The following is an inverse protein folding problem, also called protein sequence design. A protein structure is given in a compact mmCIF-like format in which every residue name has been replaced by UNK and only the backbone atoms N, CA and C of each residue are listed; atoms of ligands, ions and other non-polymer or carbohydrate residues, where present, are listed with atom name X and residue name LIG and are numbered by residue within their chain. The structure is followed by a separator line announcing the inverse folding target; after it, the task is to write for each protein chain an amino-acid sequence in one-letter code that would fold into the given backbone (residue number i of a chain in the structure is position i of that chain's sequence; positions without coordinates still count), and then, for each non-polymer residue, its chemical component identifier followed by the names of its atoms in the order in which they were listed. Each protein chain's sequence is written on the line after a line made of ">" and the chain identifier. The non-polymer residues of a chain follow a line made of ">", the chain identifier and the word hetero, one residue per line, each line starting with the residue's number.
data_IF_689984866409
#
_entry.id   IF_689984866409
#
_cell.length_a   1.000
_cell.length_b   1.000
_cell.length_c   1.000
_cell.angle_alpha   90.00
_cell.angle_beta   90.00
_cell.angle_gamma   90.00
#
_symmetry.space_group_name_H-M   'P 1'
#
loop_
_entity.id
_entity.type
_entity.pdbx_description
1 polymer ?
#
# COMPACT_ATOMS: atom_id res chain seq x y z
N UNK A 1 -43.43 -24.00 3.59
CA UNK A 1 -42.40 -23.85 1.92
C UNK A 1 -43.22 -22.69 1.47
N UNK A 2 -42.59 -21.58 1.35
CA UNK A 2 -43.16 -20.34 0.83
C UNK A 2 -42.37 -20.25 -0.29
N UNK A 3 -42.78 -19.69 -1.84
CA UNK A 3 -42.61 -19.69 -3.03
C UNK A 3 -42.01 -18.23 -2.94
N UNK A 4 -40.72 -17.96 -2.59
CA UNK A 4 -39.94 -16.75 -3.14
C UNK A 4 -39.55 -16.64 -4.52
N UNK A 5 -40.16 -16.98 -5.74
CA UNK A 5 -39.46 -17.13 -7.19
C UNK A 5 -38.51 -16.49 -7.03
N UNK A 6 -37.40 -16.95 -7.93
CA UNK A 6 -36.57 -16.39 -9.19
C UNK A 6 -35.46 -15.16 -8.77
N UNK A 7 -35.80 -14.34 -7.78
CA UNK A 7 -34.77 -13.26 -7.82
C UNK A 7 -33.15 -13.85 -7.48
N UNK A 8 -32.78 -14.59 -7.99
CA UNK A 8 -30.96 -14.49 -8.48
C UNK A 8 -30.99 -13.16 -8.10
N UNK A 9 -30.57 -12.40 -7.10
CA UNK A 9 -29.82 -11.38 -7.07
C UNK A 9 -28.20 -11.33 -7.76
N UNK A 10 -28.50 -11.60 -9.05
CA UNK A 10 -27.55 -11.42 -10.22
C UNK A 10 -26.52 -9.85 -9.33
N UNK A 11 -25.65 -10.42 -9.10
CA UNK A 11 -24.46 -9.45 -8.75
C UNK A 11 -24.73 -8.12 -9.84
N UNK A 12 -25.44 -7.66 -10.07
CA UNK A 12 -25.86 -6.11 -11.11
C UNK A 12 -24.89 -4.65 -10.41
N UNK A 13 -23.73 -5.35 -9.69
CA UNK A 13 -22.85 -4.19 -9.08
C UNK A 13 -22.01 -4.56 -10.42
N UNK A 14 -22.06 -4.39 -11.52
CA UNK A 14 -20.72 -3.51 -12.61
C UNK A 14 -20.23 -4.12 -12.11
N UNK A 15 -18.90 -3.97 -13.59
CA UNK A 15 -17.86 -3.90 -13.62
C UNK A 15 -17.56 -2.01 -13.65
N UNK A 16 -17.37 -1.80 -12.61
CA UNK A 16 -16.63 -0.59 -12.21
C UNK A 16 -15.46 -1.00 -12.43
N UNK A 17 -15.43 -0.31 -13.90
CA UNK A 17 -13.98 0.05 -13.98
C UNK A 17 -12.90 0.97 -13.02
N UNK A 18 -12.54 0.58 -12.00
CA UNK A 18 -12.03 0.87 -10.86
C UNK A 18 -10.55 0.98 -11.34
N UNK A 19 -10.36 1.34 -12.52
CA UNK A 19 -9.49 1.47 -13.05
C UNK A 19 -8.72 3.14 -12.74
N UNK A 20 -8.31 3.10 -11.80
CA UNK A 20 -7.50 4.69 -11.21
C UNK A 20 -6.42 5.27 -12.74
N UNK A 21 -6.58 6.43 -13.54
CA UNK A 21 -5.38 6.73 -14.11
C UNK A 21 -3.87 6.99 -13.35
N UNK A 22 -3.27 6.13 -13.94
CA UNK A 22 -1.77 5.99 -13.60
C UNK A 22 -1.15 7.51 -13.72
N UNK A 23 -1.46 7.51 -12.17
CA UNK A 23 -0.32 8.78 -12.00
C UNK A 23 1.04 9.58 -12.43
N UNK A 24 1.99 8.41 -12.65
CA UNK A 24 3.18 8.64 -13.35
C UNK A 24 4.06 8.77 -11.81
N UNK A 25 3.86 9.03 -10.57
CA UNK A 25 4.59 9.17 -9.80
C UNK A 25 4.74 7.92 -8.77
N UNK A 26 6.06 7.41 -9.43
CA UNK A 26 6.72 6.12 -9.14
C UNK A 26 6.77 6.01 -8.16
N UNK A 27 7.64 6.92 -7.67
CA UNK A 27 8.72 7.73 -6.64
C UNK A 27 8.31 7.94 -5.63
N UNK A 28 7.16 8.87 -5.10
CA UNK A 28 6.46 9.51 -4.52
C UNK A 28 5.79 7.82 -3.65
N UNK A 29 5.34 7.00 -4.39
CA UNK A 29 4.43 5.74 -4.43
C UNK A 29 5.28 4.76 -3.78
N UNK A 30 6.94 4.83 -3.90
CA UNK A 30 7.98 4.09 -3.77
C UNK A 30 8.04 4.10 -2.04
N UNK A 31 7.88 5.79 -1.82
CA UNK A 31 8.32 6.22 -0.50
C UNK A 31 7.39 5.77 0.69
N UNK A 32 6.25 6.32 -0.05
CA UNK A 32 5.12 6.02 0.66
C UNK A 32 4.61 4.32 1.59
N UNK A 33 4.92 3.73 0.40
CA UNK A 33 4.66 2.27 0.28
C UNK A 33 5.87 1.88 1.73
N UNK A 34 7.13 2.21 1.55
CA UNK A 34 8.11 2.06 2.74
C UNK A 34 7.57 2.45 4.49
N UNK A 35 6.83 3.84 4.03
CA UNK A 35 6.73 4.87 5.48
C UNK A 35 5.61 3.49 6.10
N UNK A 36 4.40 3.33 5.38
CA UNK A 36 3.21 2.38 5.45
C UNK A 36 3.78 1.01 6.10
N UNK A 37 4.90 0.37 5.79
CA UNK A 37 5.24 -0.77 5.65
C UNK A 37 6.20 -0.69 7.44
N UNK A 38 6.77 0.77 7.94
CA UNK A 38 7.75 1.18 8.88
C UNK A 38 6.43 1.15 10.08
N UNK A 39 4.75 2.07 9.38
CA UNK A 39 4.21 2.32 10.38
C UNK A 39 3.65 1.11 10.55
N UNK A 40 3.74 -0.05 10.05
CA UNK A 40 2.83 -1.76 10.23
C UNK A 40 3.41 -2.53 11.29
N UNK A 41 5.04 -2.18 11.36
CA UNK A 41 6.16 -2.55 12.02
C UNK A 41 5.87 -1.94 13.52
N UNK A 42 5.92 -0.72 13.55
CA UNK A 42 5.75 -0.02 14.87
C UNK A 42 4.42 -0.43 15.63
N UNK A 43 2.92 -0.80 15.17
CA UNK A 43 1.98 -1.63 15.32
C UNK A 43 1.50 -2.56 15.43
N UNK A 44 2.51 -3.62 15.01
CA UNK A 44 2.38 -4.71 15.38
C UNK A 44 3.49 -5.76 15.33
N UNK A 45 4.87 -4.74 15.65
CA UNK A 45 5.96 -5.50 15.93
C UNK A 45 6.41 -6.37 14.64
N UNK A 46 7.68 -7.23 14.65
CA UNK A 46 8.10 -7.61 13.69
C UNK A 46 7.40 -9.14 12.95
N UNK A 47 6.95 -9.09 11.89
CA UNK A 47 6.87 -10.04 11.70
C UNK A 47 7.52 -11.02 9.99
N UNK A 48 7.34 -11.71 9.80
CA UNK A 48 7.96 -12.70 9.00
C UNK A 48 7.50 -11.78 7.07
N UNK A 49 6.03 -11.30 7.33
CA UNK A 49 6.16 -10.57 6.17
C UNK A 49 6.47 -9.66 6.31
N UNK A 50 6.41 -8.69 7.10
CA UNK A 50 6.96 -7.41 7.07
C UNK A 50 8.08 -7.46 6.70
N UNK A 51 9.16 -8.45 7.33
CA UNK A 51 10.69 -8.31 6.92
C UNK A 51 10.98 -8.68 5.91
N UNK A 52 10.31 -9.49 5.15
CA UNK A 52 10.39 -9.83 3.37
C UNK A 52 9.55 -8.94 2.91
N UNK A 53 8.80 -8.19 3.08
CA UNK A 53 7.85 -6.97 2.49
C UNK A 53 8.78 -5.65 2.57
N UNK A 54 9.32 -5.20 3.68
CA UNK A 54 10.68 -4.47 3.41
C UNK A 54 12.04 -4.55 2.81
N UNK A 55 12.31 -5.55 2.54
CA UNK A 55 13.43 -5.89 1.56
C UNK A 55 13.28 -5.86 0.51
N UNK A 56 12.11 -5.77 0.03
CA UNK A 56 11.26 -5.83 -1.55
C UNK A 56 11.14 -4.55 -1.60
N UNK A 57 10.63 -3.42 -0.58
CA UNK A 57 10.38 -2.25 -0.24
C UNK A 57 11.69 -1.13 -0.48
N UNK A 58 12.85 -1.50 0.36
CA UNK A 58 14.19 -0.98 -0.01
C UNK A 58 14.74 -1.75 -1.38
N UNK A 59 15.03 -2.81 -1.98
CA UNK A 59 15.49 -3.09 -3.31
C UNK A 59 14.39 -2.31 -4.23
N UNK A 60 13.09 -1.87 -4.37
CA UNK A 60 12.95 -1.12 -5.49
C UNK A 60 12.77 0.69 -4.84
N UNK A 61 13.19 1.59 -3.70
CA UNK A 61 13.63 2.49 -3.66
C UNK A 61 15.16 2.67 -3.99
N UNK A 62 15.88 1.71 -4.26
CA UNK A 62 17.17 1.53 -4.46
C UNK A 62 17.31 1.33 -6.38
N UNK A 63 16.50 0.85 -6.93
CA UNK A 63 16.34 0.54 -8.23
C UNK A 63 15.88 2.48 -8.37
N UNK A 64 14.95 3.24 -7.83
CA UNK A 64 14.81 4.75 -8.51
C UNK A 64 15.37 5.75 -8.02
N UNK A 65 17.01 5.46 -7.16
CA UNK A 65 17.77 6.43 -6.94
C UNK A 65 17.33 6.82 -5.90
N UNK A 66 16.34 6.77 -5.03
CA UNK A 66 15.76 7.27 -3.26
C UNK A 66 17.11 7.80 -2.73
N UNK A 67 17.11 8.46 -2.13
CA UNK A 67 18.39 8.72 -1.22
C UNK A 67 17.57 9.07 0.45
N UNK A 68 18.19 8.52 1.37
CA UNK A 68 18.02 8.09 2.87
C UNK A 68 17.34 9.45 2.98
N UNK A 69 17.85 10.70 2.56
CA UNK A 69 17.66 12.09 3.34
C UNK A 69 15.94 11.96 2.44
N UNK A 70 15.33 11.64 1.19
CA UNK A 70 14.23 11.91 0.79
C UNK A 70 13.37 10.75 1.99
N UNK A 71 13.71 9.77 2.53
CA UNK A 71 13.10 8.97 3.03
C UNK A 71 12.75 9.44 4.62
N UNK A 72 13.79 10.37 4.75
CA UNK A 72 13.68 10.69 6.22
C UNK A 72 12.78 12.30 6.12
N UNK A 73 12.70 12.79 5.07
CA UNK A 73 11.96 13.79 5.26
C UNK A 73 10.16 13.47 5.00
N UNK A 74 9.99 12.24 4.53
CA UNK A 74 8.76 11.58 4.35
C UNK A 74 8.59 11.05 5.71
N UNK A 75 9.26 10.38 6.47
CA UNK A 75 8.80 10.29 7.97
C UNK A 75 8.91 10.97 8.63
N UNK A 76 9.32 12.05 8.55
CA UNK A 76 9.00 13.49 9.41
C UNK A 76 8.16 14.07 9.04
N UNK A 77 7.66 14.23 7.63
CA UNK A 77 6.01 14.64 7.11
C UNK A 77 5.05 13.41 7.69
N UNK A 78 5.39 12.53 8.38
CA UNK A 78 4.40 11.62 9.13
C UNK A 78 4.47 11.29 10.50
N UNK A 79 5.04 12.03 11.00
CA UNK A 79 5.66 12.03 12.26
C UNK A 79 6.20 10.85 13.36
N UNK A 80 6.91 10.07 12.26
CA UNK A 80 7.29 8.43 12.81
C UNK A 80 8.78 8.58 13.01
N UNK A 81 9.68 10.10 12.57
CA UNK A 81 10.79 10.49 13.20
C UNK A 81 10.81 11.79 14.48
N UNK A 82 11.15 10.60 15.78
CA UNK A 82 11.71 11.49 17.58
C UNK A 82 12.67 12.33 17.08
#
# INVERSE_FOLDING_TARGET
>A
MGNTSGAKYKHMMYNVSRASQKSGKKLEKAIARYVDLMKKEADQGETKWLFKTKERAQARLKRFGVTQTMIDAALAKKGLLK
#
